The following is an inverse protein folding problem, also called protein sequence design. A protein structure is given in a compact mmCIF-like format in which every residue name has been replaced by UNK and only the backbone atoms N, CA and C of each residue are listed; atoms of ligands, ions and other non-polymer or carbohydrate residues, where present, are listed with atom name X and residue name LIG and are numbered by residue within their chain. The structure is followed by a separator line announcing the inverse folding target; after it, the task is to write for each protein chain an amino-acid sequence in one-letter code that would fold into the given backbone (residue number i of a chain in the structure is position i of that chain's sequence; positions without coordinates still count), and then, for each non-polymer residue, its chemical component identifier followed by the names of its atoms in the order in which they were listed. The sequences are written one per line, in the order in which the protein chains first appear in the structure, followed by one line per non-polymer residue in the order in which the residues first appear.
data_IF_553731934742
#
_entry.id   IF_553731934742
#
_cell.length_a   1.000
_cell.length_b   1.000
_cell.length_c   1.000
_cell.angle_alpha   90.00
_cell.angle_beta   90.00
_cell.angle_gamma   90.00
#
_symmetry.space_group_name_H-M   'P 1'
#
loop_
_entity.id
_entity.type
_entity.pdbx_description
1 polymer ?
#
# COMPACT_ATOMS: atom_id res chain seq x y z
N UNK A 1 -7.42 40.81 35.76
CA UNK A 1 -7.48 40.85 34.62
C UNK A 1 -7.01 39.55 34.00
N UNK A 2 -7.84 38.71 33.76
CA UNK A 2 -7.31 37.33 32.52
C UNK A 2 -7.20 37.19 31.15
N UNK A 3 -6.17 37.51 30.91
CA UNK A 3 -6.07 37.26 29.41
C UNK A 3 -6.15 36.36 28.62
N UNK A 4 -7.88 36.51 28.16
CA UNK A 4 -7.73 35.24 27.32
C UNK A 4 -7.35 34.69 26.21
N UNK A 5 -7.35 33.41 26.43
CA UNK A 5 -6.58 32.36 25.64
C UNK A 5 -7.00 32.30 24.36
N UNK A 6 -6.54 33.20 23.40
CA UNK A 6 -6.90 32.79 21.95
C UNK A 6 -6.91 31.60 21.84
N UNK A 7 -7.69 30.40 21.84
CA UNK A 7 -7.45 29.06 20.77
C UNK A 7 -7.33 29.87 19.24
N UNK A 8 -6.30 29.49 18.76
CA UNK A 8 -5.64 29.08 17.60
C UNK A 8 -6.93 28.59 16.23
N UNK A 9 -7.53 28.95 15.25
CA UNK A 9 -8.44 27.91 15.04
C UNK A 9 -8.09 27.13 14.73
N UNK A 10 -8.43 25.54 14.61
CA UNK A 10 -8.10 24.57 14.40
C UNK A 10 -8.08 24.17 12.76
N UNK A 11 -8.47 25.00 11.99
CA UNK A 11 -8.91 24.83 10.58
C UNK A 11 -7.23 25.06 10.05
N UNK A 12 -6.70 25.72 10.73
CA UNK A 12 -5.33 26.13 9.60
C UNK A 12 -4.19 25.60 10.24
N UNK A 13 -4.47 24.32 11.44
CA UNK A 13 -3.65 22.71 11.36
C UNK A 13 -3.92 22.12 10.49
N UNK A 14 -5.10 21.69 10.48
CA UNK A 14 -5.80 20.72 9.55
C UNK A 14 -5.00 20.67 7.96
N UNK A 15 -5.20 22.15 7.54
CA UNK A 15 -5.36 22.49 6.27
C UNK A 15 -3.42 22.68 5.93
N UNK A 16 -2.80 22.47 6.69
CA UNK A 16 -1.54 22.62 7.02
C UNK A 16 -0.99 20.98 6.93
N UNK A 17 -1.35 20.17 7.75
CA UNK A 17 -1.81 18.95 7.49
C UNK A 17 -1.58 18.30 6.51
N UNK A 18 -2.68 18.44 5.47
CA UNK A 18 -2.89 18.23 3.95
C UNK A 18 -1.97 18.60 3.17
N UNK A 19 -1.37 20.06 2.69
CA UNK A 19 0.07 20.32 2.10
C UNK A 19 1.45 19.38 3.04
N UNK A 20 1.44 19.77 4.13
CA UNK A 20 2.83 18.40 4.51
C UNK A 20 2.24 17.11 4.31
N UNK A 21 1.53 16.80 4.19
CA UNK A 21 1.30 14.92 3.76
C UNK A 21 0.96 14.38 2.43
N UNK A 22 0.79 15.71 1.78
CA UNK A 22 0.43 15.65 -0.07
C UNK A 22 0.15 16.74 -0.42
N UNK A 23 0.94 16.26 -1.86
CA UNK A 23 1.49 17.02 -3.32
C UNK A 23 0.01 17.40 -4.11
N UNK A 24 0.52 18.49 -4.54
CA UNK A 24 -0.47 18.49 -5.82
C UNK A 24 -0.11 16.85 -6.61
N UNK A 25 0.35 16.91 -7.09
CA UNK A 25 0.26 15.39 -8.15
C UNK A 25 -0.73 14.28 -7.06
N UNK A 26 -0.59 13.91 -6.28
CA UNK A 26 -1.52 13.00 -5.26
C UNK A 26 -3.01 13.78 -5.41
N UNK A 27 -3.28 15.04 -5.05
CA UNK A 27 -5.05 15.55 -5.03
C UNK A 27 -5.37 15.07 -6.57
N UNK A 28 -4.36 15.55 -7.61
CA UNK A 28 -4.87 15.39 -9.16
C UNK A 28 -5.25 14.13 -9.52
N UNK A 29 -4.25 12.98 -9.12
CA UNK A 29 -4.22 11.55 -9.70
C UNK A 29 -5.84 11.27 -8.44
N UNK A 30 -6.21 11.44 -7.25
CA UNK A 30 -7.21 11.17 -6.74
C UNK A 30 -8.26 11.32 -7.06
N UNK A 31 -8.53 12.96 -7.19
CA UNK A 31 -9.72 13.53 -8.32
C UNK A 31 -9.87 12.44 -9.81
N UNK A 32 -8.79 12.76 -10.56
CA UNK A 32 -9.03 11.73 -11.76
C UNK A 32 -9.47 10.16 -11.20
N UNK A 33 -8.76 9.21 -10.13
CA UNK A 33 -9.09 8.44 -9.76
C UNK A 33 -10.40 8.03 -9.86
N UNK A 34 -10.76 9.00 -8.25
CA UNK A 34 -12.74 9.17 -8.23
C UNK A 34 -13.37 9.29 -9.03
N UNK A 35 -13.26 10.44 -10.22
CA UNK A 35 -13.71 10.53 -11.42
C UNK A 35 -13.83 9.07 -12.69
N UNK A 36 -13.25 9.15 -12.11
CA UNK A 36 -12.71 7.59 -13.48
C UNK A 36 -13.68 6.62 -12.56
N UNK A 37 -13.53 6.49 -11.24
CA UNK A 37 -14.87 5.00 -10.41
C UNK A 37 -15.89 5.21 -11.21
N UNK A 38 -16.46 6.35 -10.94
CA UNK A 38 -17.93 6.73 -11.72
C UNK A 38 -18.22 6.23 -13.31
N UNK A 39 -17.23 6.49 -14.08
CA UNK A 39 -17.02 6.33 -15.54
C UNK A 39 -17.01 5.10 -15.56
N UNK A 40 -16.13 3.86 -15.08
CA UNK A 40 -15.99 2.71 -14.54
C UNK A 40 -17.19 2.01 -14.33
N UNK A 41 -17.45 2.40 -13.22
CA UNK A 41 -19.26 1.92 -13.23
C UNK A 41 -20.58 2.14 -14.01
N UNK A 42 -19.88 3.62 -14.85
CA UNK A 42 -20.75 3.69 -16.13
C UNK A 42 -20.55 2.51 -17.00
N UNK A 43 -19.47 2.50 -17.56
CA UNK A 43 -19.14 1.32 -18.04
C UNK A 43 -19.51 -0.12 -17.94
N UNK A 44 -19.34 -0.76 -16.64
CA UNK A 44 -19.56 -1.52 -15.77
C UNK A 44 -21.06 -2.05 -16.01
N UNK A 45 -22.23 -1.12 -16.05
CA UNK A 45 -23.23 -1.48 -15.77
C UNK A 45 -24.02 -2.16 -17.72
N UNK A 46 -23.25 -1.28 -18.43
CA UNK A 46 -23.54 -1.96 -19.84
C UNK A 46 -22.23 -3.10 -20.73
N UNK A 47 -21.32 -3.61 -19.75
CA UNK A 47 -20.57 -4.58 -19.72
C UNK A 47 -21.14 -5.85 -19.37
N UNK A 48 -22.12 -6.60 -20.78
CA UNK A 48 -22.35 -7.38 -20.43
C UNK A 48 -21.94 -9.18 -20.56
N UNK A 49 -20.61 -8.83 -20.99
CA UNK A 49 -19.32 -10.00 -20.97
C UNK A 49 -18.10 -9.56 -20.06
N UNK A 50 -18.29 -8.93 -19.33
CA UNK A 50 -17.01 -8.45 -18.16
C UNK A 50 -15.80 -8.34 -19.04
N UNK A 51 -15.19 -8.34 -20.12
CA UNK A 51 -14.36 -8.20 -21.27
C UNK A 51 -13.68 -6.69 -21.28
N UNK A 52 -14.82 -5.33 -21.18
CA UNK A 52 -14.44 -3.80 -20.80
C UNK A 52 -13.88 -3.56 -19.62
N UNK A 53 -12.45 -2.83 -20.38
CA UNK A 53 -11.23 -2.74 -19.44
C UNK A 53 -11.65 -1.51 -18.75
N UNK A 54 -12.37 -0.84 -19.16
CA UNK A 54 -12.67 0.65 -18.56
C UNK A 54 -14.19 0.11 -17.29
N UNK A 55 -14.77 -0.88 -17.02
CA UNK A 55 -15.16 -1.25 -16.33
C UNK A 55 -14.38 -1.46 -14.56
N UNK A 56 -13.46 -2.30 -15.18
CA UNK A 56 -12.62 -2.09 -13.79
C UNK A 56 -12.10 -0.57 -13.55
N UNK A 57 -12.48 0.15 -14.27
CA UNK A 57 -12.03 1.72 -13.52
C UNK A 57 -12.57 1.96 -12.06
N UNK A 58 -13.83 1.33 -12.08
CA UNK A 58 -15.03 1.17 -10.46
C UNK A 58 -13.75 0.47 -9.41
N UNK A 59 -12.70 -0.03 -9.27
CA UNK A 59 -11.95 -0.42 -8.06
C UNK A 59 -10.62 0.17 -8.47
N UNK A 60 -10.00 0.63 -9.74
CA UNK A 60 -8.91 1.14 -10.57
C UNK A 60 -8.53 1.64 -9.83
N UNK A 61 -9.74 3.20 -10.19
CA UNK A 61 -9.58 4.52 -9.49
C UNK A 61 -9.24 5.01 -8.02
N UNK A 62 -9.98 3.89 -6.72
CA UNK A 62 -9.68 4.35 -5.59
C UNK A 62 -8.36 3.74 -5.39
N UNK A 63 -8.04 2.87 -5.91
CA UNK A 63 -6.70 1.71 -5.68
C UNK A 63 -6.00 2.63 -5.86
N UNK A 64 -5.47 3.35 -6.93
CA UNK A 64 -4.48 4.54 -7.40
C UNK A 64 -5.03 5.83 -6.71
N UNK A 65 -5.83 6.08 -6.25
CA UNK A 65 -5.86 7.26 -5.80
C UNK A 65 -5.28 7.20 -3.96
N UNK A 66 -5.47 6.17 -3.78
CA UNK A 66 -4.96 5.31 -2.25
C UNK A 66 -3.33 5.26 -2.46
N UNK A 67 -2.97 4.52 -3.35
CA UNK A 67 -1.03 4.06 -3.41
C UNK A 67 -0.15 4.94 -4.04
N UNK A 68 -0.84 5.94 -4.40
CA UNK A 68 -0.01 7.00 -5.59
C UNK A 68 0.84 7.52 -4.54
N UNK A 69 0.45 8.36 -3.39
CA UNK A 69 0.85 8.87 -2.45
C UNK A 69 2.10 8.25 -1.77
N UNK A 70 2.12 7.00 -1.72
CA UNK A 70 3.61 5.93 -1.71
C UNK A 70 4.52 5.87 -2.81
N UNK A 71 4.11 5.96 -4.09
CA UNK A 71 4.65 6.06 -5.20
C UNK A 71 5.39 7.07 -5.29
N UNK A 72 4.83 8.35 -5.06
CA UNK A 72 5.36 9.65 -5.10
C UNK A 72 6.82 9.44 -4.14
N UNK A 73 6.57 9.11 -3.21
CA UNK A 73 8.24 9.00 -2.42
C UNK A 73 9.39 8.62 -3.02
N UNK A 74 9.01 8.25 -3.91
CA UNK A 74 9.84 8.04 -4.51
C UNK A 74 10.70 8.72 -5.30
N UNK A 75 10.05 9.81 -6.18
CA UNK A 75 10.03 10.90 -6.93
C UNK A 75 11.74 11.80 -6.52
N UNK A 76 11.30 11.80 -5.21
CA UNK A 76 12.87 13.27 -4.56
C UNK A 76 13.72 12.06 -3.89
N UNK A 77 15.02 12.68 -4.30
CA UNK A 77 16.03 11.93 -3.57
C UNK A 77 16.14 11.88 -2.31
N UNK A 78 15.91 13.39 -1.77
CA UNK A 78 15.60 14.05 -0.61
C UNK A 78 14.88 13.75 0.92
N UNK A 79 13.28 13.19 0.19
CA UNK A 79 12.03 12.41 1.13
C UNK A 79 12.72 11.58 1.93
N UNK A 80 12.41 11.91 3.07
CA UNK A 80 12.17 10.95 4.41
C UNK A 80 11.15 9.82 3.89
N UNK A 81 12.00 8.43 4.04
CA UNK A 81 11.29 7.16 3.31
C UNK A 81 11.07 6.81 4.53
N UNK A 82 11.15 6.68 5.80
CA UNK A 82 10.74 6.50 7.07
C UNK A 82 9.26 5.51 7.61
N UNK A 83 9.16 4.47 7.95
CA UNK A 83 8.08 4.11 8.33
C UNK A 83 7.30 5.12 8.88
N UNK A 84 7.35 5.74 10.00
CA UNK A 84 6.99 6.55 10.57
C UNK A 84 6.51 7.77 9.76
N UNK A 85 7.18 8.09 8.70
CA UNK A 85 6.76 9.28 7.58
C UNK A 85 5.41 8.88 6.60
N UNK A 86 5.54 7.37 6.18
CA UNK A 86 4.86 6.70 5.10
C UNK A 86 3.58 6.25 5.76
N UNK A 87 4.20 5.25 7.19
CA UNK A 87 2.40 5.24 7.91
C UNK A 87 0.95 6.21 7.65
N UNK A 88 0.91 7.46 8.08
CA UNK A 88 -0.08 8.29 8.14
C UNK A 88 -0.65 8.23 6.55
N UNK A 89 0.08 8.61 5.75
CA UNK A 89 -0.27 8.26 4.44
C UNK A 89 -1.23 7.16 3.29
N UNK A 90 -0.76 5.91 4.27
CA UNK A 90 -1.48 4.38 3.71
C UNK A 90 -2.74 4.58 4.41
N UNK A 91 -3.53 5.40 5.34
CA UNK A 91 -4.79 5.39 6.02
C UNK A 91 -5.24 5.91 5.67
N UNK A 92 -5.18 7.64 5.67
CA UNK A 92 -5.98 9.11 5.91
C UNK A 92 -6.52 8.97 4.32
N UNK A 93 -5.28 9.00 3.39
CA UNK A 93 -5.18 9.63 1.71
C UNK A 93 -6.28 7.93 1.12
N UNK A 94 -5.98 7.51 1.16
CA UNK A 94 -7.01 6.11 0.74
C UNK A 94 -7.89 5.90 1.11
N UNK A 95 -8.24 6.53 2.18
CA UNK A 95 -9.97 6.38 2.79
C UNK A 95 -10.76 7.82 2.60
N UNK A 96 -10.01 8.96 2.01
CA UNK A 96 -10.85 10.34 1.47
C UNK A 96 -10.95 9.25 -0.18
N UNK A 97 -9.68 9.12 -0.78
CA UNK A 97 -10.02 8.63 -2.29
C UNK A 97 -11.20 7.60 -1.79
N UNK A 98 -11.02 6.72 -1.69
CA UNK A 98 -12.14 5.22 -1.42
C UNK A 98 -13.31 6.23 -0.94
N UNK A 99 -13.63 6.80 0.08
CA UNK A 99 -15.28 7.77 0.38
C UNK A 99 -15.32 8.91 -0.84
N UNK A 100 -14.67 9.31 -1.52
CA UNK A 100 -14.52 10.10 -2.64
C UNK A 100 -15.06 9.17 -4.06
N UNK A 101 -14.43 8.32 -4.22
CA UNK A 101 -15.05 7.10 -5.09
C UNK A 101 -16.46 6.48 -4.79
N UNK A 102 -16.82 6.21 -3.49
CA UNK A 102 -18.37 6.03 -2.87
C UNK A 102 -19.32 6.72 -3.38
N UNK A 103 -18.86 7.70 -2.64
CA UNK A 103 -19.40 9.19 -3.20
C UNK A 103 -20.13 9.26 -4.72
N UNK A 104 -19.20 9.43 -5.77
CA UNK A 104 -19.18 9.70 -6.57
C UNK A 104 -19.90 8.58 -7.91
N UNK A 105 -19.65 7.14 -7.18
CA UNK A 105 -20.20 6.37 -7.71
C UNK A 105 -21.66 6.00 -7.34
N UNK A 106 -22.11 6.06 -6.03
CA UNK A 106 -23.25 6.59 -5.49
C UNK A 106 -24.37 7.32 -5.99
N UNK A 107 -23.62 8.34 -6.72
CA UNK A 107 -24.26 9.21 -7.17
C UNK A 107 -24.84 8.98 -8.73
N UNK A 108 -23.37 7.97 -9.57
CA UNK A 108 -23.94 7.52 -10.62
C UNK A 108 -24.88 6.11 -10.47
N UNK A 109 -24.72 5.58 -9.77
CA UNK A 109 -25.57 4.78 -9.51
C UNK A 109 -27.06 4.55 -9.46
N UNK A 110 -27.38 6.11 -8.12
CA UNK A 110 -28.82 6.60 -8.25
C UNK A 110 -28.91 7.35 -9.76
N UNK A 111 -28.69 7.88 -10.27
CA UNK A 111 -28.65 8.11 -11.47
C UNK A 111 -29.37 7.32 -12.80
N UNK A 112 -28.17 6.21 -12.94
CA UNK A 112 -28.79 5.29 -13.80
C UNK A 112 -30.06 3.74 -13.16
N UNK A 113 -30.30 3.88 -11.85
CA UNK A 113 -30.89 3.45 -11.68
C UNK A 113 -32.72 4.23 -11.64
N UNK A 114 -32.51 5.25 -11.56
CA UNK A 114 -33.35 6.36 -12.10
C UNK A 114 -33.77 6.60 -13.55
N UNK A 115 -32.74 6.65 -14.06
CA UNK A 115 -33.09 6.47 -15.45
C UNK A 115 -33.51 5.25 -16.14
N UNK A 116 -33.49 3.86 -15.34
CA UNK A 116 -33.86 2.76 -16.03
C UNK A 116 -32.38 1.66 -16.99
N UNK A 117 -31.41 2.35 -16.66
CA UNK A 117 -30.28 1.69 -17.45
C UNK A 117 -30.04 -0.05 -16.89
N UNK A 118 -29.67 0.40 -15.41
CA UNK A 118 -29.79 -1.29 -14.44
C UNK A 118 -30.45 -2.24 -15.06
N UNK A 119 -32.07 -1.52 -14.82
CA UNK A 119 -33.44 -2.68 -15.44
C UNK A 119 -33.03 -2.96 -16.62
N UNK A 120 -32.67 -2.12 -17.62
CA UNK A 120 -32.35 -2.45 -19.06
C UNK A 120 -30.79 -3.36 -18.93
N UNK A 121 -29.93 -3.28 -18.29
CA UNK A 121 -28.91 -4.19 -18.47
C UNK A 121 -29.19 -5.98 -17.65
N UNK A 122 -29.55 -5.44 -16.83
CA UNK A 122 -30.45 -6.67 -15.79
C UNK A 122 -31.35 -7.08 -16.86
N UNK A 123 -31.97 -7.26 -17.56
CA UNK A 123 -33.30 -7.93 -19.14
C UNK A 123 -32.26 -8.58 -19.56
N UNK A 124 -31.13 -8.35 -20.13
CA UNK A 124 -30.15 -8.95 -21.06
C UNK A 124 -29.44 -10.15 -20.87
N UNK A 125 -29.29 -10.14 -19.19
CA UNK A 125 -29.62 -11.49 -18.43
C UNK A 125 -27.67 -12.48 -18.67
N UNK A 126 -26.57 -11.81 -18.77
CA UNK A 126 -25.70 -12.32 -19.09
C UNK A 126 -23.93 -12.42 -18.37
N UNK A 127 -23.96 -11.28 -17.31
CA UNK A 127 -22.87 -11.43 -16.57
C UNK A 127 -23.51 -10.20 -15.49
N UNK A 128 -24.32 -9.63 -15.28
CA UNK A 128 -24.10 -8.88 -14.14
C UNK A 128 -24.56 -9.11 -12.39
N UNK A 129 -23.77 -10.32 -12.21
CA UNK A 129 -23.91 -10.96 -10.74
C UNK A 129 -23.53 -9.83 -9.70
N UNK A 130 -23.43 -8.77 -10.04
CA UNK A 130 -22.93 -7.16 -9.19
C UNK A 130 -23.83 -6.58 -9.11
N UNK A 131 -25.02 -6.26 -9.91
CA UNK A 131 -25.99 -5.45 -10.40
C UNK A 131 -27.33 -6.46 -10.53
N UNK A 132 -27.34 -7.80 -10.07
CA UNK A 132 -28.48 -8.66 -10.53
C UNK A 132 -29.30 -8.28 -9.19
N UNK A 133 -30.77 -8.63 -9.22
CA UNK A 133 -31.50 -8.49 -8.31
C UNK A 133 -31.48 -9.17 -6.88
N UNK A 134 -30.37 -9.97 -6.89
CA UNK A 134 -29.31 -10.93 -5.33
C UNK A 134 -28.33 -10.35 -5.21
N UNK A 135 -28.02 -9.36 -6.41
CA UNK A 135 -26.18 -8.61 -6.32
C UNK A 135 -26.27 -7.72 -4.86
N UNK A 136 -25.53 -7.17 -4.79
CA UNK A 136 -24.80 -6.83 -3.73
C UNK A 136 -25.71 -5.46 -3.77
N UNK A 137 -26.44 -5.08 -2.57
CA UNK A 137 -27.63 -3.74 -2.32
C UNK A 137 -26.70 -2.62 -2.52
N UNK A 138 -26.01 -2.27 -2.66
CA UNK A 138 -24.86 -0.99 -3.28
C UNK A 138 -23.45 -1.78 -3.67
N UNK A 139 -23.86 -1.89 -4.70
CA UNK A 139 -22.60 -2.03 -5.90
C UNK A 139 -21.33 -0.76 -5.24
N UNK A 140 -21.73 0.54 -5.71
CA UNK A 140 -20.56 1.66 -5.40
C UNK A 140 -20.22 1.49 -4.37
N UNK A 141 -20.75 1.18 -3.04
CA UNK A 141 -20.42 1.02 -1.61
C UNK A 141 -19.06 -0.36 -1.60
N UNK A 142 -19.62 -1.31 -2.27
CA UNK A 142 -18.64 -2.70 -2.10
C UNK A 142 -17.55 -2.57 -3.24
N UNK A 143 -17.23 -1.74 -3.99
CA UNK A 143 -16.14 -1.67 -5.53
C UNK A 143 -15.27 -0.14 -4.91
N UNK A 144 -15.68 0.49 -3.80
CA UNK A 144 -14.93 1.57 -3.09
C UNK A 144 -14.33 1.24 -2.11
N UNK A 145 -14.71 0.14 -1.43
CA UNK A 145 -14.23 -0.41 0.04
C UNK A 145 -12.84 -1.66 -0.79
N UNK A 146 -13.78 -2.46 -2.01
CA UNK A 146 -12.38 -3.17 -2.35
C UNK A 146 -11.63 -2.17 -3.24
N UNK A 147 -11.18 -1.14 -3.70
CA UNK A 147 -10.81 -0.15 -4.23
C UNK A 147 -9.84 0.04 -3.21
N UNK A 148 -10.38 0.69 -2.30
CA UNK A 148 -9.60 1.56 -0.70
C UNK A 148 -8.58 -0.14 -0.26
N UNK A 149 -9.27 -1.16 -0.11
CA UNK A 149 -8.18 -2.23 0.45
C UNK A 149 -7.24 -2.83 -0.64
N UNK A 150 -7.50 -2.63 -1.87
CA UNK A 150 -6.41 -3.34 -2.92
C UNK A 150 -5.42 -1.27 -3.20
N UNK A 151 -6.05 -0.64 -2.71
CA UNK A 151 -4.75 0.79 -2.34
C UNK A 151 -4.24 0.50 -1.27
N UNK A 152 -4.53 0.17 -0.32
CA UNK A 152 -3.73 -0.36 1.07
C UNK A 152 -2.77 -1.52 0.45
N UNK A 153 -3.19 -2.64 -0.46
CA UNK A 153 -2.44 -3.58 -0.26
C UNK A 153 -0.72 -3.42 -1.19
N UNK A 154 -1.50 -2.33 -2.74
CA UNK A 154 -0.82 -1.74 -3.67
C UNK A 154 0.08 -0.90 -2.79
N UNK A 155 -0.01 -0.06 -1.87
CA UNK A 155 0.56 0.83 -0.88
C UNK A 155 2.00 -0.04 -0.46
N UNK A 156 1.30 -0.47 0.36
CA UNK A 156 2.39 -1.54 0.75
C UNK A 156 3.37 -2.45 0.17
N UNK A 157 2.99 -3.00 -1.35
CA UNK A 157 3.47 -3.70 -1.70
C UNK A 157 4.61 -2.76 -2.42
N UNK A 158 4.14 -1.84 -2.95
CA UNK A 158 5.15 -0.40 -3.73
C UNK A 158 6.22 0.00 -2.37
N UNK A 159 5.69 -0.15 -1.45
CA UNK A 159 7.00 0.08 0.00
C UNK A 159 7.77 -0.72 0.16
N UNK A 160 7.33 -2.23 0.39
CA UNK A 160 8.79 -3.29 0.63
C UNK A 160 8.94 -3.64 -0.61
N UNK A 161 8.73 -3.52 -2.28
CA UNK A 161 9.36 -3.71 -3.49
C UNK A 161 10.09 -2.67 -4.41
N UNK A 162 9.82 -1.43 -3.70
CA UNK A 162 10.46 -0.02 -4.47
C UNK A 162 10.82 0.76 -3.24
N UNK A 163 9.80 1.05 -1.90
CA UNK A 163 10.42 1.95 -1.27
C UNK A 163 11.88 1.70 -0.30
N UNK A 164 11.63 0.65 0.31
CA UNK A 164 12.28 0.14 1.31
C UNK A 164 13.44 -0.18 0.61
N UNK A 165 13.80 -1.22 -0.14
CA UNK A 165 15.02 -1.38 -1.68
C UNK A 165 15.47 -0.10 -1.34
N UNK A 166 15.14 1.10 -2.47
CA UNK A 166 15.15 2.18 -2.38
C UNK A 166 16.27 3.09 -0.89
N UNK A 167 15.58 2.99 0.31
CA UNK A 167 15.61 3.42 1.66
C UNK A 167 17.35 2.06 1.95
N UNK A 168 17.41 1.28 1.62
CA UNK A 168 18.51 0.68 1.97
C UNK A 168 19.80 0.95 0.99
N UNK A 169 19.35 1.35 -0.49
CA UNK A 169 20.07 1.50 -1.26
C UNK A 169 20.85 3.25 -1.19
N UNK A 170 20.18 4.55 -0.49
CA UNK A 170 20.15 5.27 -0.60
C UNK A 170 20.57 5.94 0.72
N UNK A 171 19.97 5.35 1.69
CA UNK A 171 20.17 5.71 3.13
C UNK A 171 19.83 4.65 4.38
N UNK A 172 21.12 4.09 3.65
CA UNK A 172 21.64 3.02 4.68
C UNK A 172 21.21 2.73 5.94
N UNK A 173 22.43 4.15 6.63
CA UNK A 173 22.21 4.40 8.02
C UNK A 173 20.77 4.92 8.95
N UNK A 174 19.87 5.05 7.72
CA UNK A 174 18.60 5.85 8.34
C UNK A 174 17.67 3.93 8.54
N UNK A 175 17.73 3.09 7.28
CA UNK A 175 17.36 1.59 7.82
C UNK A 175 17.95 0.71 8.72
N UNK A 176 18.85 1.22 8.71
CA UNK A 176 19.72 0.18 10.08
C UNK A 176 19.54 1.04 11.34
N UNK A 177 19.52 2.26 11.52
CA UNK A 177 18.86 2.68 12.88
C UNK A 177 17.33 1.81 12.89
N UNK A 178 16.43 2.14 12.05
CA UNK A 178 14.68 2.17 11.88
C UNK A 178 14.41 0.26 12.11
N UNK A 179 15.78 -0.04 11.69
CA UNK A 179 15.80 -1.49 11.68
C UNK A 179 16.11 -2.25 13.50
N UNK A 180 16.55 -1.52 14.05
CA UNK A 180 16.99 -1.81 15.59
C UNK A 180 18.65 -2.40 15.71
N UNK A 181 19.49 -2.30 14.49
CA UNK A 181 20.33 -2.62 13.81
C UNK A 181 21.59 -2.26 14.99
N UNK A 182 22.39 -2.41 15.14
CA UNK A 182 23.66 -1.78 15.50
C UNK A 182 24.48 -0.29 14.80
N UNK A 183 24.19 0.37 14.78
CA UNK A 183 24.58 1.71 13.67
C UNK A 183 26.30 2.18 14.22
N UNK A 184 26.92 1.55 15.14
CA UNK A 184 28.80 1.95 14.99
C UNK A 184 28.89 0.95 13.51
N UNK A 185 30.08 2.07 13.21
CA UNK A 185 31.00 2.64 12.06
C UNK A 185 31.74 0.53 12.14
N UNK A 186 31.98 0.01 12.94
CA UNK A 186 32.59 -1.35 13.10
C UNK A 186 31.19 -2.50 12.42
N UNK A 187 30.00 -2.02 12.35
CA UNK A 187 29.00 -3.33 12.23
C UNK A 187 28.10 -2.86 10.56
N UNK A 188 28.64 -1.04 10.63
CA UNK A 188 27.61 -0.60 9.70
C UNK A 188 27.74 -1.62 8.09
N UNK A 189 28.81 -1.74 7.62
CA UNK A 189 28.72 -2.88 6.12
C UNK A 189 28.19 -4.20 6.23
N UNK A 190 28.34 -4.77 7.87
CA UNK A 190 27.63 -6.13 7.46
C UNK A 190 25.86 -5.29 7.82
N UNK A 191 25.64 -4.60 8.42
CA UNK A 191 24.58 -4.43 8.68
C UNK A 191 23.42 -3.89 7.42
N UNK A 192 24.46 -3.02 6.74
CA UNK A 192 23.91 -2.77 5.12
C UNK A 192 23.78 -4.08 4.52
N UNK A 193 24.54 -5.21 4.20
CA UNK A 193 24.50 -6.02 3.67
C UNK A 193 23.26 -7.49 3.86
N UNK A 194 23.46 -6.90 5.36
CA UNK A 194 22.03 -8.12 6.01
C UNK A 194 20.90 -6.86 5.38
N UNK A 195 20.48 -6.10 5.09
CA UNK A 195 19.32 -5.39 4.90
C UNK A 195 19.20 -5.12 3.61
N UNK A 196 19.94 -5.35 2.77
CA UNK A 196 19.94 -5.66 1.24
C UNK A 196 20.10 -6.76 0.85
N UNK A 197 19.87 -8.23 1.78
CA UNK A 197 19.32 -9.33 1.26
C UNK A 197 17.43 -9.45 1.44
N UNK A 198 16.76 -8.65 2.36
CA UNK A 198 15.41 -8.07 2.59
C UNK A 198 14.82 -8.05 1.61
N UNK A 199 15.01 -7.60 0.19
CA UNK A 199 14.45 -7.39 -0.90
C UNK A 199 14.29 -8.49 -1.92
N UNK A 200 15.36 -8.69 -1.56
CA UNK A 200 15.64 -10.18 -2.36
C UNK A 200 15.06 -11.39 -2.09
N UNK A 201 15.19 -11.16 -0.77
CA UNK A 201 13.66 -12.49 0.25
C UNK A 201 12.54 -12.13 -0.23
N UNK A 202 12.10 -11.09 -0.12
CA UNK A 202 10.44 -10.70 -0.94
C UNK A 202 10.56 -11.23 -1.93
N UNK A 203 11.23 -10.69 -3.19
CA UNK A 203 10.90 -11.07 -4.52
C UNK A 203 11.13 -12.56 -4.81
N UNK A 204 11.99 -13.65 -3.88
CA UNK A 204 11.87 -14.56 -4.00
C UNK A 204 10.90 -15.54 -3.31
N UNK A 205 10.06 -15.57 -2.45
CA UNK A 205 9.08 -15.45 -1.51
C UNK A 205 8.02 -15.13 -2.99
N UNK A 206 7.54 -14.12 -3.90
CA UNK A 206 7.17 -14.02 -4.87
C UNK A 206 7.32 -15.38 -5.71
N UNK A 207 8.52 -15.47 -5.92
CA UNK A 207 8.89 -16.50 -7.31
C UNK A 207 8.20 -18.22 -6.51
N UNK A 208 8.43 -17.92 -5.31
CA UNK A 208 7.81 -19.48 -4.28
C UNK A 208 6.06 -19.73 -4.96
N UNK A 209 5.88 -18.48 -4.78
CA UNK A 209 4.53 -18.87 -4.81
C UNK A 209 3.79 -18.82 -6.24
N UNK A 210 4.35 -17.69 -7.36
CA UNK A 210 4.41 -18.47 -8.87
C UNK A 210 4.68 -20.14 -8.96
N UNK A 211 5.73 -20.39 -8.92
CA UNK A 211 6.02 -21.75 -8.99
C UNK A 211 5.02 -22.93 -8.31
N UNK A 212 4.47 -22.54 -7.25
CA UNK A 212 3.49 -23.34 -6.37
C UNK A 212 2.28 -23.15 -7.34
N UNK A 213 1.39 -22.05 -7.74
CA UNK A 213 0.32 -21.80 -8.59
C UNK A 213 0.30 -22.33 -10.17
N UNK A 214 1.54 -22.43 -11.03
CA UNK A 214 1.95 -22.62 -12.18
C UNK A 214 2.29 -23.86 -11.76
N UNK A 215 2.23 -25.05 -11.00
CA UNK A 215 2.78 -26.04 -10.22
C UNK A 215 3.81 -26.92 -11.00
N UNK A 216 4.60 -25.81 -11.24
CA UNK A 216 6.69 -26.16 -11.09
C UNK A 216 6.96 -26.44 -10.07
N UNK A 217 7.25 -27.42 -9.71
CA UNK A 217 7.49 -28.08 -8.66
C UNK A 217 8.98 -27.77 -8.27
N UNK A 218 9.90 -27.50 -9.71
CA UNK A 218 11.80 -27.45 -9.65
C UNK A 218 11.36 -26.00 -9.23
N UNK A 219 11.03 -25.35 -9.70
CA UNK A 219 10.61 -23.59 -9.53
C UNK A 219 11.12 -23.51 -7.88
N UNK A 220 9.50 -23.88 -7.48
CA UNK A 220 9.30 -24.05 -5.63
C UNK A 220 10.44 -24.35 -4.84
N UNK A 221 10.88 -25.35 -5.20
CA UNK A 221 12.01 -26.34 -4.88
C UNK A 221 13.25 -25.15 -4.32
N UNK A 222 13.85 -25.00 -5.64
CA UNK A 222 15.03 -24.02 -5.96
C UNK A 222 14.64 -23.01 -4.98
N UNK A 223 13.87 -22.08 -5.44
CA UNK A 223 13.27 -21.01 -4.61
C UNK A 223 13.67 -20.99 -3.25
N UNK A 224 12.66 -21.87 -2.20
CA UNK A 224 12.48 -22.17 -1.48
C UNK A 224 14.09 -22.44 -0.98
N UNK A 225 15.19 -23.35 -1.54
CA UNK A 225 16.56 -23.51 -0.64
C UNK A 225 17.11 -22.22 -0.80
N UNK A 226 16.69 -21.17 -1.53
CA UNK A 226 17.45 -20.10 -1.95
C UNK A 226 17.33 -19.34 -0.79
N UNK A 227 15.38 -19.22 -0.82
CA UNK A 227 15.39 -18.32 0.43
C UNK A 227 15.63 -18.20 1.88
N UNK A 228 15.61 -20.05 2.14
CA UNK A 228 16.48 -20.24 3.71
C UNK A 228 18.16 -20.13 3.15
N UNK A 229 18.48 -20.00 2.44
CA UNK A 229 20.18 -19.50 1.94
C UNK A 229 20.05 -18.39 2.46
N UNK A 230 19.08 -17.45 2.06
CA UNK A 230 19.16 -16.05 2.00
C UNK A 230 18.77 -15.43 3.29
N UNK A 231 17.75 -15.89 4.41
CA UNK A 231 17.51 -15.69 5.71
C UNK A 231 18.51 -16.20 6.25
N UNK A 232 19.46 -16.95 6.20
CA UNK A 232 20.28 -17.84 7.27
C UNK A 232 21.56 -16.54 7.08
N UNK A 233 21.94 -16.57 5.63
CA UNK A 233 22.65 -15.16 5.37
C UNK A 233 22.56 -13.57 6.24
N UNK A 234 21.64 -13.31 6.03
CA UNK A 234 20.56 -12.33 6.73
C UNK A 234 20.97 -12.58 8.37
N UNK A 235 20.49 -13.64 8.72
CA UNK A 235 20.86 -13.53 10.13
C UNK A 235 22.29 -13.64 11.16
N UNK A 236 23.50 -14.21 9.74
CA UNK A 236 24.29 -14.21 10.46
C UNK A 236 25.17 -12.85 10.60
N UNK A 237 24.52 -11.55 9.28
CA UNK A 237 24.97 -10.73 9.04
C UNK A 237 24.68 -9.96 9.78
N UNK A 238 23.42 -9.77 10.67
CA UNK A 238 22.64 -8.85 11.20
C UNK A 238 23.40 -8.46 12.25
N UNK A 239 23.67 -7.67 13.18
CA UNK A 239 24.04 -7.06 14.53
C UNK A 239 23.43 -5.98 14.97
N UNK A 240 22.59 -6.77 15.68
CA UNK A 240 21.42 -5.98 16.57
C UNK A 240 22.03 -5.51 17.82
N UNK A 241 21.33 -3.78 17.78
CA UNK A 241 21.52 -3.44 19.24
C UNK A 241 20.20 -4.19 20.19
N UNK A 242 21.23 -5.16 21.34
CA UNK A 242 20.25 -5.41 22.21
C UNK A 242 20.08 -4.46 23.15
N UNK A 243 21.19 -3.23 23.72
CA UNK A 243 20.21 -2.32 24.53
C UNK A 243 19.30 -1.78 24.48
N UNK A 244 19.07 -1.41 22.71
CA UNK A 244 17.72 -0.52 22.23
C UNK A 244 16.80 -1.02 22.17
N UNK A 245 16.67 -2.28 21.47
CA UNK A 245 15.89 -3.51 21.60
C UNK A 245 15.32 -4.69 23.35
N UNK A 246 16.07 -4.19 24.68
CA UNK A 246 15.61 -4.76 25.66
C UNK A 246 14.80 -3.39 25.87
N UNK A 247 15.02 -1.96 25.87
CA UNK A 247 14.47 -0.79 26.68
C UNK A 247 13.26 -0.75 25.40
N UNK A 248 13.24 -1.38 24.09
CA UNK A 248 11.90 -1.01 23.17
C UNK A 248 10.85 -2.79 24.35
N UNK A 249 11.33 -3.37 25.06
CA UNK A 249 10.29 -4.26 25.61
C UNK A 249 10.00 -5.17 24.26
N UNK A 250 11.45 -5.79 23.63
CA UNK A 250 11.35 -6.84 22.38
C UNK A 250 11.75 -7.46 22.68
N UNK A 251 11.55 -8.85 22.91
CA UNK A 251 12.12 -9.81 23.58
C UNK A 251 13.41 -10.45 22.54
N UNK A 252 14.62 -11.38 23.73
CA UNK A 252 15.76 -11.76 22.92
C UNK A 252 14.99 -12.32 21.65
N UNK A 253 15.40 -12.12 20.63
CA UNK A 253 15.46 -13.11 19.14
C UNK A 253 16.46 -14.06 19.39
N UNK A 254 16.47 -15.25 18.29
CA UNK A 254 17.05 -16.46 17.80
C UNK A 254 18.51 -15.23 17.03
N UNK A 255 19.51 -14.43 18.12
CA UNK A 255 20.47 -14.21 18.09
C UNK A 255 21.55 -15.44 17.97
N UNK A 256 22.26 -15.36 16.14
CA UNK A 256 23.19 -16.60 16.20
C UNK A 256 24.64 -16.24 17.26
N UNK A 257 24.55 -15.82 18.75
CA UNK A 257 25.45 -15.56 19.82
C UNK A 257 27.15 -15.63 19.45
N UNK A 258 27.60 -14.68 18.93
CA UNK A 258 29.15 -15.00 19.23
C UNK A 258 29.60 -15.50 20.77
N UNK A 259 29.76 -16.18 21.04
CA UNK A 259 30.57 -16.59 22.47
C UNK A 259 31.51 -15.87 22.36
N UNK A 260 31.65 -14.57 23.33
CA UNK A 260 32.70 -13.44 23.32
C UNK A 260 33.87 -14.54 23.74
N UNK A 261 34.77 -15.11 22.99
CA UNK A 261 36.18 -15.35 23.70
C UNK A 261 37.21 -14.40 24.21
#
# INVERSE_FOLDING_TARGET
MTSSGQKRPESTKQRGWLAENYSIPARIVTVVGVLASAWGLAAAVGDTEGENPVSWLMFIGPALAGAFPTIELAWHRDRNLSMATVKPRWFVFPLFGALGAVIVMGVTEIVMRASGAVAAAQAQDKWHYWFAEDGPSAPSIAFGLLGYVAGLLLAVAVYVVVLWPLQILLRPRQAIDENMMDTSEENFRRNRAALALMPIIVVVAVVIAIGLTSENTVLAVVSIAVEVALVVAGMALQRVDRKRRAAAGVGTGVEIGRKRS
#
